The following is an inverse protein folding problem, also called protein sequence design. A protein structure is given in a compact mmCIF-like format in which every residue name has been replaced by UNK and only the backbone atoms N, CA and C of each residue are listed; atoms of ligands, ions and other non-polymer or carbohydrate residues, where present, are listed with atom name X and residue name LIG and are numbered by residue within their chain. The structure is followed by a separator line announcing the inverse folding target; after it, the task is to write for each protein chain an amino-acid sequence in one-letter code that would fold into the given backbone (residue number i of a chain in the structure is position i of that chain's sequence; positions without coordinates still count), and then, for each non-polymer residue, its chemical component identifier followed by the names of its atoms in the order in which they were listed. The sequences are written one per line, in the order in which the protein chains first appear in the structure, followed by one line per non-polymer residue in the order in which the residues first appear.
data_IF_429198951298
#
_entry.id   IF_429198951298
#
_cell.length_a   1.000
_cell.length_b   1.000
_cell.length_c   1.000
_cell.angle_alpha   90.00
_cell.angle_beta   90.00
_cell.angle_gamma   90.00
#
_symmetry.space_group_name_H-M   'P 1'
#
loop_
_entity.id
_entity.type
_entity.pdbx_description
1 polymer ?
#
# COMPACT_ATOMS: atom_id res chain seq x y z
N UNK A 1 36.69 32.70 20.01
CA UNK A 1 34.88 33.18 20.44
C UNK A 1 34.43 33.37 19.30
N UNK A 2 33.19 32.93 18.91
CA UNK A 2 32.24 33.28 17.44
C UNK A 2 31.34 34.44 17.91
N UNK A 3 31.65 35.62 17.72
CA UNK A 3 30.86 36.84 18.31
C UNK A 3 29.38 36.18 18.41
N UNK A 4 28.54 36.63 19.04
CA UNK A 4 27.23 36.59 19.12
C UNK A 4 26.44 37.02 18.37
N UNK A 5 26.62 38.43 18.02
CA UNK A 5 26.16 38.81 16.84
C UNK A 5 26.24 38.46 15.57
N UNK A 6 27.43 37.75 15.34
CA UNK A 6 27.36 37.07 13.85
C UNK A 6 26.29 36.16 13.43
N UNK A 7 26.53 35.55 14.54
CA UNK A 7 25.40 34.36 14.72
C UNK A 7 23.78 34.60 14.36
N UNK A 8 23.40 35.86 14.98
CA UNK A 8 22.41 36.50 14.90
C UNK A 8 21.85 37.16 13.40
N UNK A 9 22.75 37.50 13.13
CA UNK A 9 23.30 38.21 11.20
C UNK A 9 23.00 37.21 10.71
N UNK A 10 23.65 35.78 10.73
CA UNK A 10 23.29 34.54 9.86
C UNK A 10 22.42 34.27 10.24
N UNK A 11 21.33 33.65 11.32
CA UNK A 11 19.50 33.23 11.51
C UNK A 11 19.02 34.15 10.58
N UNK A 12 19.37 35.40 10.77
CA UNK A 12 18.32 36.53 10.24
C UNK A 12 18.54 36.63 8.60
N UNK A 13 19.59 36.19 8.43
CA UNK A 13 19.93 35.83 6.98
C UNK A 13 19.37 34.44 6.43
N UNK A 14 19.86 33.79 6.58
CA UNK A 14 18.92 32.66 6.66
C UNK A 14 17.15 32.22 6.97
N UNK A 15 16.54 33.30 7.44
CA UNK A 15 15.65 33.78 7.60
C UNK A 15 14.27 34.29 6.52
N UNK A 16 15.56 35.32 6.27
CA UNK A 16 15.00 36.55 5.03
C UNK A 16 15.25 36.00 4.04
N UNK A 17 16.58 35.30 3.58
CA UNK A 17 16.89 34.75 2.43
C UNK A 17 15.97 33.57 2.29
N UNK A 18 14.63 33.64 2.21
CA UNK A 18 13.58 32.40 2.21
C UNK A 18 14.49 31.54 1.15
N UNK A 19 14.24 30.16 2.18
CA UNK A 19 14.03 28.87 1.36
C UNK A 19 13.13 29.25 0.25
N UNK A 20 13.55 29.41 -1.06
CA UNK A 20 12.21 29.72 -1.82
C UNK A 20 11.24 28.54 -1.81
N UNK A 21 10.34 29.08 -1.06
CA UNK A 21 8.81 28.52 -1.41
C UNK A 21 8.41 27.56 -2.44
N UNK A 22 9.59 26.64 -3.20
CA UNK A 22 9.11 26.00 -3.99
C UNK A 22 8.49 24.71 -3.60
N UNK A 23 7.23 25.02 -2.80
CA UNK A 23 6.27 23.83 -2.64
C UNK A 23 5.17 24.19 -3.74
N UNK A 24 5.55 23.89 -5.01
CA UNK A 24 4.66 23.27 -5.93
C UNK A 24 4.31 22.38 -5.01
N UNK A 25 3.01 22.63 -4.59
CA UNK A 25 2.32 21.20 -3.95
C UNK A 25 2.05 20.50 -5.14
N UNK A 26 2.16 19.55 -5.03
CA UNK A 26 2.03 18.56 -6.57
C UNK A 26 0.99 17.77 -6.10
N UNK A 27 -0.35 18.01 -7.02
CA UNK A 27 -1.62 17.57 -7.01
C UNK A 27 -1.99 17.22 -8.40
N UNK A 28 -3.19 16.68 -8.35
CA UNK A 28 -3.89 15.92 -9.60
C UNK A 28 -3.74 16.37 -10.73
N UNK A 29 -3.79 17.99 -11.20
CA UNK A 29 -3.61 18.68 -11.90
C UNK A 29 -2.03 18.60 -12.88
N UNK A 30 -1.21 18.49 -11.94
CA UNK A 30 0.35 18.08 -12.18
C UNK A 30 0.64 17.11 -13.31
N UNK A 31 -0.41 15.98 -13.26
CA UNK A 31 -0.34 14.82 -14.31
C UNK A 31 -1.50 14.78 -15.59
N UNK A 32 -0.92 14.14 -16.33
CA UNK A 32 -1.41 14.72 -17.68
C UNK A 32 -2.86 14.07 -17.48
N UNK A 33 -3.79 14.90 -18.03
CA UNK A 33 -5.47 14.04 -18.17
C UNK A 33 -5.72 12.66 -18.33
N UNK A 34 -6.44 12.16 -17.45
CA UNK A 34 -6.34 10.65 -17.88
C UNK A 34 -5.53 9.58 -16.53
N UNK A 35 -4.45 10.26 -16.06
CA UNK A 35 -3.38 9.67 -15.40
C UNK A 35 -4.27 8.67 -14.35
N UNK A 36 -3.94 7.55 -14.27
CA UNK A 36 -4.83 6.60 -13.30
C UNK A 36 -3.64 6.36 -11.88
N UNK A 37 -4.41 6.55 -10.88
CA UNK A 37 -3.65 6.86 -9.41
C UNK A 37 -4.40 5.22 -8.74
N UNK A 38 -3.61 4.39 -8.62
CA UNK A 38 -4.12 3.51 -8.07
C UNK A 38 -3.15 2.90 -6.69
N UNK A 39 -4.09 1.92 -5.69
CA UNK A 39 -3.64 1.25 -4.46
C UNK A 39 -3.31 -0.32 -5.19
N UNK A 40 -2.69 -0.92 -4.54
CA UNK A 40 -2.02 -2.72 -4.49
C UNK A 40 -1.90 -3.46 -3.69
N UNK A 41 -2.37 -4.58 -3.65
CA UNK A 41 -2.37 -5.47 -2.28
C UNK A 41 -1.85 -6.85 -3.06
N UNK A 42 -1.72 -8.03 -2.45
CA UNK A 42 -1.36 -9.42 -2.63
C UNK A 42 -2.10 -10.25 -1.53
N UNK A 43 -2.79 -11.39 -1.94
CA UNK A 43 -3.52 -12.03 -1.56
C UNK A 43 -3.00 -12.45 0.14
N UNK A 44 -1.99 -13.39 -0.29
CA UNK A 44 -1.96 -13.50 0.81
C UNK A 44 -1.07 -13.05 2.11
N UNK A 45 -0.58 -11.66 1.91
CA UNK A 45 -0.22 -10.21 2.49
C UNK A 45 -1.67 -9.47 3.31
N UNK A 46 -2.31 -9.53 2.47
CA UNK A 46 -3.69 -9.20 2.95
C UNK A 46 -4.91 -9.95 3.21
N UNK A 47 -5.74 -10.93 2.67
CA UNK A 47 -6.86 -11.67 2.75
C UNK A 47 -6.80 -12.09 4.25
N UNK A 48 -5.84 -12.55 4.76
CA UNK A 48 -6.41 -13.61 5.97
C UNK A 48 -6.97 -14.93 5.42
N UNK A 49 -7.95 -15.03 6.56
CA UNK A 49 -8.72 -16.62 6.39
C UNK A 49 -8.14 -17.72 5.55
N UNK A 50 -7.40 -17.88 6.18
CA UNK A 50 -6.75 -19.44 5.09
C UNK A 50 -7.15 -20.61 5.35
N UNK A 51 -7.42 -20.47 6.27
CA UNK A 51 -8.80 -21.62 6.74
C UNK A 51 -9.67 -21.93 6.19
N UNK A 52 -10.54 -21.01 5.73
CA UNK A 52 -12.10 -21.16 5.06
C UNK A 52 -11.99 -21.36 3.82
N UNK A 53 -13.37 -21.34 3.23
CA UNK A 53 -14.22 -21.90 2.31
C UNK A 53 -13.61 -22.81 1.43
N UNK A 54 -12.89 -23.55 2.14
CA UNK A 54 -12.02 -24.82 1.44
C UNK A 54 -10.51 -24.16 1.19
N UNK A 55 -9.47 -23.36 1.28
CA UNK A 55 -8.90 -22.53 0.89
C UNK A 55 -7.96 -23.93 1.39
N UNK A 56 -6.95 -24.08 0.50
CA UNK A 56 -5.75 -24.80 1.26
C UNK A 56 -4.36 -24.39 1.28
N UNK A 57 -4.01 -25.01 2.01
CA UNK A 57 -2.34 -24.47 2.47
C UNK A 57 -1.88 -24.31 1.52
N UNK A 58 -1.02 -23.69 1.26
CA UNK A 58 -0.43 -22.63 0.23
C UNK A 58 1.39 -23.33 0.69
N UNK A 59 2.03 -23.36 -0.38
CA UNK A 59 3.62 -23.88 -0.08
C UNK A 59 4.54 -22.55 0.59
N UNK A 60 4.01 -21.24 -0.12
CA UNK A 60 4.23 -20.17 0.59
C UNK A 60 3.96 -20.19 1.99
N UNK A 61 3.11 -20.40 2.59
CA UNK A 61 2.67 -19.68 3.63
C UNK A 61 3.51 -21.11 4.93
N UNK A 62 3.88 -22.29 4.80
CA UNK A 62 4.83 -22.80 5.13
C UNK A 62 6.45 -22.19 5.51
N UNK A 63 6.50 -21.90 4.17
CA UNK A 63 7.80 -21.48 4.41
C UNK A 63 8.22 -19.89 4.81
N UNK A 64 7.31 -19.16 4.80
CA UNK A 64 7.61 -17.72 4.84
C UNK A 64 7.47 -17.74 6.45
N UNK A 65 6.64 -18.26 7.44
CA UNK A 65 6.92 -18.39 8.45
C UNK A 65 8.19 -18.59 9.29
N UNK A 66 8.62 -19.40 8.43
CA UNK A 66 9.78 -19.96 9.28
C UNK A 66 11.02 -19.15 9.11
N UNK A 67 10.70 -17.95 8.20
CA UNK A 67 12.00 -16.38 7.75
C UNK A 67 10.99 -15.19 8.12
N UNK A 68 10.18 -15.49 9.29
CA UNK A 68 9.93 -14.23 9.92
C UNK A 68 10.24 -14.08 10.94
N UNK A 69 10.97 -12.84 11.35
CA UNK A 69 11.47 -12.27 12.67
C UNK A 69 10.69 -12.54 13.81
N UNK A 70 9.64 -12.12 13.70
CA UNK A 70 8.48 -12.32 15.10
C UNK A 70 7.86 -13.46 15.09
N UNK A 71 8.24 -14.68 14.26
CA UNK A 71 7.20 -15.84 13.95
C UNK A 71 5.80 -15.56 13.75
N UNK A 72 5.21 -14.08 12.82
CA UNK A 72 4.28 -14.15 12.89
C UNK A 72 3.79 -14.55 11.31
N UNK A 73 2.47 -14.75 10.98
CA UNK A 73 1.74 -15.33 10.13
C UNK A 73 0.95 -14.83 9.21
N UNK A 74 0.13 -14.99 8.11
CA UNK A 74 -1.07 -14.14 7.62
C UNK A 74 -2.25 -15.41 7.54
N UNK A 75 -2.10 -15.38 8.64
CA UNK A 75 -3.70 -16.66 8.85
C UNK A 75 -4.85 -15.35 9.21
N UNK A 76 -4.88 -14.32 9.56
CA UNK A 76 -5.70 -13.43 9.82
C UNK A 76 -4.72 -12.01 8.64
N UNK A 77 -3.56 -11.71 8.64
CA UNK A 77 -3.68 -10.15 8.12
C UNK A 77 -4.14 -9.49 8.20
N UNK A 78 -4.35 -8.19 7.53
CA UNK A 78 -5.42 -7.19 7.84
C UNK A 78 -7.24 -7.63 7.54
N UNK A 79 -7.34 -9.14 7.24
CA UNK A 79 -8.83 -9.44 7.44
C UNK A 79 -9.17 -8.96 5.92
N UNK A 80 -8.54 -8.29 5.19
CA UNK A 80 -9.24 -8.26 3.93
C UNK A 80 -10.29 -9.05 3.27
N UNK A 81 -10.19 -10.05 3.66
CA UNK A 81 -11.33 -11.35 3.19
C UNK A 81 -12.94 -11.09 3.48
N UNK A 82 -12.80 -10.86 4.54
CA UNK A 82 -14.14 -10.29 5.12
C UNK A 82 -14.55 -8.78 4.85
N UNK A 83 -13.62 -8.02 5.35
CA UNK A 83 -13.44 -6.82 4.88
C UNK A 83 -13.53 -5.70 3.59
N UNK A 84 -13.61 -6.32 2.55
CA UNK A 84 -13.00 -6.07 1.19
C UNK A 84 -13.95 -4.87 0.64
N UNK A 85 -15.62 -5.04 1.35
CA UNK A 85 -16.55 -4.30 1.20
C UNK A 85 -16.16 -2.75 1.28
N UNK A 86 -15.80 -2.36 2.46
CA UNK A 86 -15.26 -1.48 3.52
C UNK A 86 -13.91 -0.97 2.96
N UNK A 87 -12.92 -1.60 2.71
CA UNK A 87 -11.67 -1.42 1.85
C UNK A 87 -11.88 -0.66 0.19
N UNK A 88 -12.70 -1.43 -0.20
CA UNK A 88 -12.94 -0.43 -1.67
C UNK A 88 -13.32 0.71 -1.15
N UNK A 89 -14.75 0.57 -0.19
CA UNK A 89 -15.31 2.02 0.12
C UNK A 89 -14.06 3.06 0.52
N UNK A 90 -13.40 2.44 1.33
CA UNK A 90 -12.34 3.46 1.64
C UNK A 90 -11.57 4.33 0.38
N UNK A 91 -11.03 3.22 -0.60
CA UNK A 91 -10.59 3.54 -2.10
C UNK A 91 -11.01 4.67 -2.38
N UNK A 92 -12.43 4.24 -2.46
CA UNK A 92 -13.44 5.14 -3.18
C UNK A 92 -13.16 6.93 -2.75
N UNK A 93 -13.57 6.77 -0.96
CA UNK A 93 -13.35 8.31 -0.26
C UNK A 93 -12.00 8.78 -0.42
N UNK A 94 -10.83 7.77 -0.75
CA UNK A 94 -9.76 8.43 -1.00
C UNK A 94 -9.22 9.69 -2.91
N UNK A 95 -10.48 8.87 -3.31
CA UNK A 95 -10.01 9.31 -4.78
C UNK A 95 -9.35 8.38 -5.58
N UNK A 96 -9.21 7.06 -5.69
CA UNK A 96 -8.34 6.08 -5.86
C UNK A 96 -8.70 6.28 -7.28
N UNK A 97 -8.38 5.75 -8.34
CA UNK A 97 -9.08 5.74 -9.93
C UNK A 97 -9.01 4.19 -10.02
N UNK A 98 -7.88 3.11 -9.46
CA UNK A 98 -7.74 1.75 -9.29
C UNK A 98 -7.33 1.32 -8.42
N UNK A 99 -7.64 -0.08 -8.39
CA UNK A 99 -7.13 -0.93 -6.95
C UNK A 99 -6.69 -2.21 -7.97
N UNK A 100 -5.44 -2.32 -7.91
CA UNK A 100 -4.77 -3.57 -8.11
C UNK A 100 -4.48 -4.88 -6.80
N UNK A 101 -5.18 -6.02 -7.36
CA UNK A 101 -5.15 -7.10 -6.35
C UNK A 101 -4.45 -8.28 -7.41
N UNK A 102 -4.01 -9.79 -5.82
CA UNK A 102 -3.43 -10.99 -6.33
C UNK A 102 -4.96 -11.36 -5.91
N UNK A 103 -5.24 -12.62 -6.87
CA UNK A 103 -5.94 -13.85 -6.80
C UNK A 103 -5.06 -14.92 -5.62
N UNK A 104 -5.40 -15.55 -4.91
CA UNK A 104 -5.32 -16.58 -3.58
C UNK A 104 -5.57 -17.34 -4.86
N UNK A 105 -4.66 -18.46 -5.61
CA UNK A 105 -5.00 -19.73 -6.59
C UNK A 105 -5.29 -20.81 -5.25
N UNK A 106 -4.87 -20.83 -4.15
CA UNK A 106 -5.20 -21.87 -3.55
C UNK A 106 -6.78 -21.85 -3.13
N UNK A 107 -7.15 -20.66 -3.17
CA UNK A 107 -8.84 -20.91 -2.84
C UNK A 107 -9.74 -21.27 -4.46
N UNK A 108 -9.12 -20.70 -5.63
CA UNK A 108 -10.06 -20.99 -7.17
C UNK A 108 -9.88 -22.31 -7.21
N UNK A 109 -8.45 -22.91 -7.50
CA UNK A 109 -7.99 -24.39 -7.59
C UNK A 109 -7.14 -24.91 -6.66
N UNK A 110 -7.42 -25.53 -5.68
CA UNK A 110 -6.96 -25.94 -4.44
C UNK A 110 -5.96 -27.24 -4.63
N UNK A 111 -6.38 -27.64 -5.90
CA UNK A 111 -5.23 -29.05 -6.33
C UNK A 111 -3.78 -28.54 -6.61
N UNK A 112 -3.98 -27.37 -7.62
CA UNK A 112 -2.84 -26.94 -8.75
C UNK A 112 -1.72 -26.02 -7.85
N UNK A 113 -0.82 -25.68 -8.43
CA UNK A 113 0.44 -25.40 -8.37
C UNK A 113 0.02 -23.70 -8.48
N UNK A 114 -0.10 -22.97 -7.20
CA UNK A 114 0.03 -21.26 -6.82
C UNK A 114 0.22 -20.79 -7.75
N UNK A 115 -0.23 -20.36 -9.11
CA UNK A 115 -0.09 -18.77 -10.07
C UNK A 115 -0.80 -17.72 -9.74
N UNK A 116 0.41 -16.08 -9.44
CA UNK A 116 -1.01 -15.10 -8.64
C UNK A 116 -1.03 -14.81 -10.12
N UNK A 117 -2.14 -14.37 -10.07
CA UNK A 117 -2.89 -13.67 -11.34
C UNK A 117 -3.27 -12.29 -10.66
N UNK A 118 -3.25 -11.19 -11.55
CA UNK A 118 -3.06 -9.97 -10.85
C UNK A 118 -4.60 -9.16 -11.91
N UNK A 119 -5.32 -8.48 -10.89
CA UNK A 119 -6.42 -8.33 -11.28
C UNK A 119 -6.09 -6.67 -11.43
N UNK A 120 -6.93 -6.10 -12.04
CA UNK A 120 -7.23 -4.05 -11.80
C UNK A 120 -8.48 -4.58 -12.18
N UNK A 121 -9.15 -3.53 -10.96
CA UNK A 121 -10.34 -2.52 -10.78
C UNK A 121 -10.92 -1.39 -10.91
N UNK A 122 -11.39 -0.53 -11.54
CA UNK A 122 -11.23 0.79 -11.68
C UNK A 122 -12.72 1.17 -10.62
N UNK A 123 -12.45 1.93 -9.76
CA UNK A 123 -13.12 2.01 -8.59
C UNK A 123 -13.37 3.56 -9.00
N UNK A 124 -13.10 4.78 -9.58
CA UNK A 124 -13.75 6.21 -10.06
C UNK A 124 -14.29 6.04 -11.40
N UNK A 125 -15.59 6.03 -11.51
CA UNK A 125 -16.72 6.58 -12.12
C UNK A 125 -16.61 8.53 -12.43
#
# INVERSE_FOLDING_TARGET
MLNLSKGIDLVITLVLVGIPAGLSEINRASFPQGFVFGTASAAFQYEGAVKEDGRKPNYMGHIFTAFIFDGSNADVAVDQYHRYVEDVQLMKDMGIDAYRFSIAWSRIFPSKFSVLTVVHLPIRH
#
